data_IF_281413803901
#
_entry.id   IF_281413803901
#
_cell.length_a   1.000
_cell.length_b   1.000
_cell.length_c   1.000
_cell.angle_alpha   90.00
_cell.angle_beta   90.00
_cell.angle_gamma   90.00
#
_symmetry.space_group_name_H-M   'P 1'
#
loop_
_entity.id
_entity.type
_entity.pdbx_description
1 polymer ?
#
# COMPACT_ATOMS: atom_id res chain seq x y z
N UNK A 1 11.63 17.98 13.23
CA UNK A 1 12.23 16.84 14.57
C UNK A 1 10.78 15.66 13.84
N UNK A 2 11.81 14.55 13.15
CA UNK A 2 10.73 13.22 12.64
C UNK A 2 10.14 13.17 14.25
N UNK A 3 9.13 12.85 14.36
CA UNK A 3 8.62 11.89 16.12
C UNK A 3 8.67 10.56 15.57
N UNK A 4 9.63 10.19 16.83
CA UNK A 4 9.67 8.56 17.20
C UNK A 4 8.58 7.81 16.52
N UNK A 5 9.10 6.60 16.55
CA UNK A 5 7.69 5.84 15.38
C UNK A 5 7.15 5.26 16.68
N UNK A 6 6.42 5.57 16.59
CA UNK A 6 5.28 4.96 17.76
C UNK A 6 4.42 3.87 17.29
N UNK A 7 4.93 2.30 18.19
CA UNK A 7 4.37 0.97 17.16
C UNK A 7 3.25 0.76 18.55
N UNK A 8 2.02 0.35 18.16
CA UNK A 8 0.74 -0.24 18.22
C UNK A 8 0.30 -1.74 17.41
N UNK A 9 0.49 -2.93 18.61
CA UNK A 9 0.04 -4.20 17.77
C UNK A 9 -1.72 -4.47 17.41
N UNK A 10 -1.68 -5.00 16.37
CA UNK A 10 -3.06 -5.64 15.95
C UNK A 10 -2.59 -7.23 15.95
N UNK A 11 -3.55 -7.97 16.18
CA UNK A 11 -3.44 -9.01 15.95
C UNK A 11 -1.85 -10.29 15.43
N UNK A 12 -0.99 -9.29 16.15
CA UNK A 12 0.57 -9.56 16.31
C UNK A 12 1.14 -9.13 15.51
N UNK A 13 0.70 -7.71 14.46
CA UNK A 13 1.29 -7.22 14.07
C UNK A 13 2.05 -5.98 14.17
N UNK A 14 3.03 -5.39 14.14
CA UNK A 14 3.37 -3.51 14.48
C UNK A 14 2.69 -3.11 13.44
N UNK A 15 1.77 -2.08 13.61
CA UNK A 15 1.52 -0.88 12.66
C UNK A 15 2.14 0.30 13.77
N UNK A 16 2.31 1.48 12.23
CA UNK A 16 3.08 2.42 12.96
C UNK A 16 2.06 3.28 13.47
N UNK A 17 1.91 4.18 14.58
CA UNK A 17 0.33 5.94 14.73
C UNK A 17 0.41 6.65 14.04
N UNK A 18 1.12 6.55 12.78
CA UNK A 18 1.17 8.01 12.16
C UNK A 18 0.14 8.78 11.64
N UNK A 19 0.22 10.01 11.57
CA UNK A 19 -1.12 10.62 10.73
C UNK A 19 -0.75 10.41 9.56
N UNK A 20 -1.16 10.73 8.30
CA UNK A 20 -1.39 11.23 7.20
C UNK A 20 0.13 11.64 6.35
N UNK A 21 -0.30 12.79 7.37
CA UNK A 21 0.67 13.89 6.87
C UNK A 21 2.49 13.44 7.90
N UNK A 22 2.19 12.90 8.95
CA UNK A 22 3.64 12.47 9.07
C UNK A 22 3.88 11.01 8.84
N UNK A 23 3.07 10.08 8.09
CA UNK A 23 3.73 8.83 7.01
C UNK A 23 4.51 9.92 5.73
N UNK A 24 3.83 10.87 5.22
CA UNK A 24 4.21 11.40 4.00
C UNK A 24 5.65 12.13 4.48
N UNK A 25 5.80 12.98 5.39
CA UNK A 25 6.84 13.48 6.04
C UNK A 25 8.15 12.20 6.70
N UNK A 26 7.51 11.27 6.76
CA UNK A 26 8.73 10.40 7.48
C UNK A 26 9.02 9.83 5.70
N UNK A 27 8.49 9.31 5.34
CA UNK A 27 8.61 9.03 3.15
C UNK A 27 9.69 9.90 2.42
N UNK A 28 9.41 11.33 2.95
CA UNK A 28 9.98 12.14 2.27
C UNK A 28 11.72 12.16 2.98
N UNK A 29 12.35 11.50 3.71
CA UNK A 29 13.28 11.66 4.50
C UNK A 29 13.86 10.26 4.98
N UNK A 30 13.40 9.53 4.31
CA UNK A 30 13.71 8.10 4.89
C UNK A 30 13.71 7.11 3.31
N UNK A 31 14.46 5.97 3.69
CA UNK A 31 13.67 4.77 2.12
C UNK A 31 13.72 3.81 2.82
N UNK A 32 12.55 3.00 1.62
CA UNK A 32 12.55 1.40 2.29
C UNK A 32 10.97 0.92 2.21
N UNK A 33 10.82 -0.23 2.90
CA UNK A 33 9.41 -0.73 2.07
C UNK A 33 8.31 -0.28 2.94
N UNK A 34 7.42 0.13 2.13
CA UNK A 34 5.87 0.79 3.10
C UNK A 34 5.14 -0.35 2.57
N UNK A 35 4.49 -0.45 4.00
CA UNK A 35 2.79 -1.70 3.93
C UNK A 35 1.67 -0.96 4.17
N UNK A 36 1.26 -0.99 3.41
CA UNK A 36 -0.25 -0.60 3.78
C UNK A 36 -1.27 -1.62 4.53
N UNK A 37 -1.21 -1.66 6.05
CA UNK A 37 -1.90 -3.24 5.80
C UNK A 37 -3.26 -3.13 6.20
N UNK A 38 -3.84 -4.23 5.67
CA UNK A 38 -5.24 -4.09 5.83
C UNK A 38 -5.87 -5.58 6.40
N UNK A 39 -7.02 -5.87 6.54
CA UNK A 39 -7.77 -6.98 7.22
C UNK A 39 -7.19 -8.25 6.67
N UNK A 40 -7.32 -8.64 5.04
CA UNK A 40 -7.19 -9.23 4.01
C UNK A 40 -5.51 -9.59 3.97
N UNK A 41 -4.71 -8.99 4.40
CA UNK A 41 -3.30 -9.09 4.76
C UNK A 41 -3.10 -9.89 5.98
N UNK A 42 -3.57 -8.98 6.87
CA UNK A 42 -3.57 -9.58 8.42
C UNK A 42 -4.19 -11.42 7.85
N UNK A 43 -5.14 -11.34 7.74
CA UNK A 43 -5.68 -12.83 7.00
C UNK A 43 -4.84 -13.92 6.51
N UNK A 44 -4.09 -13.04 5.39
CA UNK A 44 -3.06 -13.98 4.28
C UNK A 44 -1.98 -14.32 5.34
N UNK A 45 -1.40 -13.44 5.68
CA UNK A 45 0.35 -13.62 6.97
C UNK A 45 -0.26 -14.53 8.24
N UNK A 46 -1.50 -15.01 8.50
CA UNK A 46 -1.55 -15.38 9.82
C UNK A 46 -1.74 -17.05 8.98
N UNK A 47 -1.52 -17.16 7.91
CA UNK A 47 -1.57 -18.37 7.24
C UNK A 47 -0.22 -18.32 6.48
N UNK A 48 0.29 -17.69 6.00
CA UNK A 48 2.11 -17.45 5.40
C UNK A 48 3.33 -16.74 6.24
N UNK A 49 3.84 -17.46 6.75
CA UNK A 49 5.14 -17.10 7.54
C UNK A 49 5.97 -16.07 6.97
N UNK A 50 6.59 -16.64 5.62
CA UNK A 50 7.11 -16.20 4.88
C UNK A 50 6.49 -14.52 4.84
N UNK A 51 5.28 -13.89 4.91
CA UNK A 51 4.55 -13.00 4.92
C UNK A 51 4.68 -12.04 6.21
N UNK A 52 4.48 -12.79 6.94
CA UNK A 52 4.40 -12.34 8.21
C UNK A 52 5.81 -11.66 8.29
N UNK A 53 7.02 -12.41 7.85
CA UNK A 53 8.40 -12.13 8.15
C UNK A 53 8.34 -11.20 7.73
N UNK A 54 8.23 -10.52 6.38
CA UNK A 54 7.91 -9.44 5.33
C UNK A 54 7.38 -8.66 6.06
N UNK A 55 6.12 -8.35 7.00
CA UNK A 55 5.32 -7.14 7.36
C UNK A 55 6.39 -7.02 8.38
N UNK A 56 7.09 -7.96 9.13
CA UNK A 56 7.36 -7.15 10.24
C UNK A 56 9.05 -6.59 10.21
N UNK A 57 9.49 -7.15 9.06
CA UNK A 57 10.71 -6.10 8.35
C UNK A 57 10.49 -4.98 7.64
N UNK A 58 9.49 -4.46 7.23
CA UNK A 58 8.80 -3.28 6.36
C UNK A 58 9.56 -2.09 7.53
N UNK A 59 9.69 -1.17 6.91
CA UNK A 59 10.45 0.16 7.09
C UNK A 59 9.34 0.93 7.95
N UNK A 60 8.30 1.07 6.92
CA UNK A 60 6.84 1.65 7.57
C UNK A 60 5.53 0.66 7.40
N UNK A 61 4.52 0.40 8.71
CA UNK A 61 3.77 -0.22 8.27
C UNK A 61 2.15 0.72 8.40
N UNK A 62 1.36 1.02 7.86
CA UNK A 62 0.33 2.20 8.16
C UNK A 62 -0.83 1.70 8.24
N UNK A 63 -1.68 1.87 8.67
CA UNK A 63 -3.34 1.10 8.58
C UNK A 63 -4.30 1.28 7.58
N UNK A 64 -4.60 0.96 6.52
CA UNK A 64 -5.66 0.75 5.33
C UNK A 64 -6.64 0.31 5.76
N UNK A 65 -7.37 1.16 5.15
CA UNK A 65 -8.69 0.62 5.46
C UNK A 65 -9.28 0.85 7.12
N UNK A 66 -10.73 0.71 6.90
CA UNK A 66 -11.32 1.17 8.04
C UNK A 66 -11.61 0.03 9.01
N UNK A 67 -11.42 -1.38 8.99
CA UNK A 67 -11.34 -2.22 9.48
C UNK A 67 -10.07 -2.49 10.24
N UNK A 68 -9.14 -2.28 9.95
CA UNK A 68 -7.80 -2.30 11.19
C UNK A 68 -8.07 -0.32 11.90
N UNK A 69 -8.59 0.61 11.42
CA UNK A 69 -8.81 1.66 12.47
C UNK A 69 -9.46 1.43 13.75
N UNK A 70 -11.12 0.45 12.52
CA UNK A 70 -11.90 -0.14 13.90
C UNK A 70 -11.25 -0.90 15.09
N UNK A 71 -10.81 -2.05 14.40
CA UNK A 71 -9.55 -3.06 14.98
C UNK A 71 -8.82 -2.21 15.98
N UNK A 72 -8.54 -1.35 15.47
CA UNK A 72 -7.12 -0.75 16.19
C UNK A 72 -7.82 -0.11 17.79
N UNK A 73 -8.98 0.80 17.25
CA UNK A 73 -10.05 1.42 18.69
C UNK A 73 -10.30 0.80 19.39
N UNK A 74 -10.86 -0.52 19.08
CA UNK A 74 -11.38 -1.71 19.98
C UNK A 74 -10.20 -2.21 20.81
N UNK A 75 -9.41 -2.05 20.51
CA UNK A 75 -7.71 -2.42 21.35
C UNK A 75 -6.99 -1.48 22.39
N UNK A 76 -8.32 -0.47 21.79
CA UNK A 76 -7.52 1.33 23.13
C UNK A 76 -7.02 1.95 22.11
N UNK A 77 -6.34 1.87 21.11
CA UNK A 77 -5.11 2.49 20.35
C UNK A 77 -6.23 3.97 19.15
N UNK A 78 -5.25 4.85 19.27
CA UNK A 78 -6.19 5.71 18.40
C UNK A 78 -5.64 6.18 17.12
N UNK A 79 -6.08 5.11 16.30
CA UNK A 79 -4.62 5.41 15.22
C UNK A 79 -5.94 5.71 13.93
N UNK A 80 -5.52 6.73 12.88
CA UNK A 80 -6.61 6.64 11.43
C UNK A 80 -5.87 5.89 10.44
N UNK A 81 -6.79 5.78 9.75
CA UNK A 81 -6.23 4.87 8.22
C UNK A 81 -5.39 5.91 7.81
N UNK A 82 -4.60 5.40 7.23
CA UNK A 82 -3.58 6.13 5.77
C UNK A 82 -4.20 4.98 4.68
N UNK A 83 -5.30 6.04 3.83
CA UNK A 83 -5.34 5.43 2.24
C UNK A 83 -4.16 5.19 1.41
N UNK A 84 -3.74 3.82 1.43
CA UNK A 84 -2.78 3.27 -0.01
C UNK A 84 -2.74 4.62 -1.03
N UNK A 85 -3.82 4.52 -1.98
CA UNK A 85 -4.24 5.05 -3.11
C UNK A 85 -4.00 6.57 -2.92
N UNK A 86 -3.67 7.68 -1.62
CA UNK A 86 -3.81 8.34 -1.37
C UNK A 86 -2.19 9.14 -0.89
N UNK A 87 -1.65 8.14 -0.02
CA UNK A 87 -0.31 7.99 0.28
C UNK A 87 0.65 8.29 -1.22
N UNK A 88 0.44 7.07 -2.00
CA UNK A 88 0.96 7.04 -3.09
C UNK A 88 1.10 8.49 -4.22
N UNK A 89 0.11 8.60 -3.78
CA UNK A 89 -0.20 10.09 -4.89
C UNK A 89 0.40 11.36 -4.38
N UNK A 90 0.29 11.44 -2.96
CA UNK A 90 1.57 12.47 -2.16
C UNK A 90 2.85 12.45 -2.37
N UNK A 91 3.38 11.12 -2.23
CA UNK A 91 4.68 10.94 -2.54
C UNK A 91 5.00 11.53 -3.36
N UNK A 92 4.06 10.81 -4.79
CA UNK A 92 4.47 11.31 -6.08
C UNK A 92 4.44 12.63 -6.58
N UNK A 93 3.94 13.63 -5.82
CA UNK A 93 3.86 14.80 -5.55
C UNK A 93 5.00 15.40 -4.86
N UNK A 94 5.25 15.09 -3.75
CA UNK A 94 6.25 15.22 -2.76
C UNK A 94 7.88 14.64 -3.10
N UNK A 95 7.86 13.77 -4.22
CA UNK A 95 9.46 13.22 -4.93
C UNK A 95 9.56 13.89 -6.29
N UNK A 96 7.99 14.35 -6.86
CA UNK A 96 8.20 15.52 -8.24
C UNK A 96 8.78 16.68 -7.86
N UNK A 97 8.41 17.00 -6.84
CA UNK A 97 8.51 18.42 -6.29
C UNK A 97 10.33 18.77 -6.25
N UNK A 98 10.85 17.60 -5.52
CA UNK A 98 11.98 17.26 -4.63
C UNK A 98 13.14 16.89 -6.11
N UNK A 99 12.48 16.70 -7.52
CA UNK A 99 13.14 16.81 -8.71
C UNK A 99 13.54 14.84 -8.63
N UNK A 100 13.20 14.07 -7.74
CA UNK A 100 13.01 12.75 -7.54
C UNK A 100 12.79 11.54 -8.89
N UNK A 101 13.06 10.92 -8.77
CA UNK A 101 12.09 9.89 -10.21
C UNK A 101 11.24 8.74 -9.79
N UNK A 102 10.63 8.11 -10.52
CA UNK A 102 9.48 7.33 -9.94
C UNK A 102 9.15 6.40 -11.21
N UNK A 103 9.45 4.91 -10.42
CA UNK A 103 8.77 3.53 -11.44
C UNK A 103 7.55 3.27 -11.03
N UNK A 104 6.92 2.87 -12.21
CA UNK A 104 5.10 2.37 -11.94
C UNK A 104 5.57 0.56 -12.37
N UNK A 105 5.15 -0.13 -11.88
CA UNK A 105 5.22 -1.57 -12.34
C UNK A 105 3.95 -2.42 -11.63
N UNK A 106 3.11 -2.84 -12.66
CA UNK A 106 2.09 -3.88 -12.37
C UNK A 106 0.58 -2.93 -12.97
N UNK A 107 -0.45 -3.54 -12.53
CA UNK A 107 -1.83 -3.74 -13.37
C UNK A 107 -1.55 -4.57 -14.59
N UNK A 108 -3.04 -4.51 -15.56
CA UNK A 108 -2.76 -5.36 -16.53
C UNK A 108 -2.22 -4.64 -17.58
N UNK A 109 -1.77 -4.63 -18.76
CA UNK A 109 -0.94 -4.02 -20.10
C UNK A 109 -1.72 -2.95 -20.33
N UNK A 110 -0.92 -1.74 -20.47
CA UNK A 110 -1.38 -0.50 -20.70
C UNK A 110 -1.81 0.41 -19.42
N UNK A 111 -2.01 -0.21 -18.60
CA UNK A 111 -2.95 0.40 -17.05
C UNK A 111 -1.73 1.17 -16.26
N UNK A 112 -0.58 0.62 -16.00
CA UNK A 112 0.61 1.71 -15.48
C UNK A 112 0.87 2.84 -16.65
N UNK A 113 1.09 2.33 -17.75
CA UNK A 113 1.49 3.71 -18.65
C UNK A 113 0.26 4.62 -18.75
N UNK A 114 -1.03 4.24 -18.82
CA UNK A 114 -2.12 5.12 -18.37
C UNK A 114 -2.28 6.28 -17.18
N UNK A 115 -1.92 5.54 -16.37
CA UNK A 115 -1.90 5.78 -14.61
C UNK A 115 -0.98 6.67 -14.77
N UNK A 116 0.41 6.36 -14.65
CA UNK A 116 1.47 7.58 -15.12
C UNK A 116 1.13 8.96 -16.06
N UNK A 117 0.71 8.56 -16.67
CA UNK A 117 0.40 9.56 -18.25
C UNK A 117 -1.10 10.89 -17.14
N UNK A 118 -1.73 9.71 -16.93
CA UNK A 118 -2.75 10.95 -16.34
C UNK A 118 -2.16 11.60 -14.80
N UNK A 119 -1.09 11.30 -14.24
CA UNK A 119 -0.72 11.70 -13.23
C UNK A 119 0.45 12.90 -13.75
N UNK A 120 0.88 12.67 -14.74
CA UNK A 120 1.70 13.65 -15.51
C UNK A 120 1.56 14.42 -15.45
N UNK A 121 -0.02 14.70 -16.12
CA UNK A 121 -1.46 15.87 -16.74
C UNK A 121 -1.38 16.90 -15.54
N UNK A 122 -1.35 15.89 -13.95
CA UNK A 122 -1.68 16.53 -12.60
C UNK A 122 -0.81 17.06 -12.17
N UNK A 123 0.66 16.21 -12.30
CA UNK A 123 1.59 16.42 -11.87
C UNK A 123 3.06 16.64 -12.86
N UNK A 124 3.38 17.81 -13.54
CA UNK A 124 4.28 18.26 -14.83
C UNK A 124 5.34 18.02 -14.09
N UNK A 125 6.15 18.16 -13.17
CA UNK A 125 7.47 17.78 -12.90
C UNK A 125 7.49 15.85 -12.70
N UNK A 126 6.64 15.49 -12.59
CA UNK A 126 6.86 13.66 -12.83
C UNK A 126 7.56 13.08 -13.57
N UNK A 127 8.85 12.75 -12.78
CA UNK A 127 9.68 12.27 -14.05
C UNK A 127 9.91 10.46 -13.65
N UNK A 128 9.00 9.80 -14.71
CA UNK A 128 8.83 8.02 -14.82
C UNK A 128 10.65 7.66 -15.62
N UNK A 129 10.80 7.37 -14.65
CA UNK A 129 12.19 6.17 -15.31
C UNK A 129 11.96 4.80 -15.78
N UNK A 130 11.16 4.42 -15.50
CA UNK A 130 10.25 3.22 -15.59
C UNK A 130 8.64 2.85 -15.47
N UNK A 131 8.25 1.75 -16.66
CA UNK A 131 6.86 1.88 -16.65
C UNK A 131 6.61 0.68 -16.72
N UNK A 132 6.12 -0.75 -16.37
CA UNK A 132 6.08 -1.97 -16.84
C UNK A 132 4.43 -2.37 -16.16
N UNK A 133 3.80 -3.27 -16.79
CA UNK A 133 2.66 -3.88 -16.40
C UNK A 133 3.39 -5.41 -15.77
N UNK A 134 2.15 -5.47 -14.75
CA UNK A 134 2.59 -6.95 -13.98
C UNK A 134 2.37 -8.11 -14.64
N UNK A 135 1.86 -8.30 -16.06
CA UNK A 135 2.62 -9.48 -16.74
C UNK A 135 3.59 -9.85 -17.38
N UNK A 136 4.80 -10.30 -16.40
CA UNK A 136 6.08 -10.67 -16.82
C UNK A 136 6.03 -12.22 -15.67
N UNK A 137 6.79 -12.95 -16.31
CA UNK A 137 6.93 -14.50 -15.91
C UNK A 137 8.46 -14.36 -15.29
N UNK A 138 9.30 -13.67 -15.34
CA UNK A 138 10.67 -13.52 -14.93
C UNK A 138 10.95 -12.32 -14.23
N UNK A 139 10.61 -12.47 -12.61
CA UNK A 139 10.34 -11.23 -11.84
C UNK A 139 12.06 -10.63 -11.62
N UNK A 140 13.17 -11.41 -12.14
CA UNK A 140 14.05 -11.15 -11.64
C UNK A 140 15.23 -10.41 -12.84
N UNK A 141 14.72 -10.41 -14.09
CA UNK A 141 14.36 -9.43 -15.03
C UNK A 141 13.78 -8.53 -15.26
N UNK A 142 13.02 -8.30 -14.21
CA UNK A 142 12.11 -6.85 -14.21
C UNK A 142 12.84 -6.15 -12.81
N UNK A 143 13.37 -6.74 -12.12
CA UNK A 143 13.97 -6.20 -10.68
C UNK A 143 15.26 -5.78 -11.17
N UNK A 144 15.96 -6.14 -11.83
CA UNK A 144 17.23 -5.94 -12.73
C UNK A 144 17.33 -4.88 -13.52
N UNK A 145 16.00 -4.68 -14.45
CA UNK A 145 15.73 -3.18 -14.69
C UNK A 145 15.19 -2.54 -14.18
N UNK A 146 14.90 -2.07 -13.08
CA UNK A 146 14.31 -1.21 -11.88
C UNK A 146 15.88 -0.79 -11.74
N UNK A 147 16.09 -1.75 -10.97
CA UNK A 147 17.54 -1.67 -10.61
C UNK A 147 18.44 -0.73 -10.97
N UNK A 148 18.70 -1.25 -12.93
CA UNK A 148 19.77 0.05 -13.53
C UNK A 148 18.83 1.25 -13.72
N UNK A 149 17.16 1.35 -13.26
CA UNK A 149 16.84 2.96 -13.90
C UNK A 149 17.17 3.50 -12.47
N UNK A 150 17.42 3.01 -11.10
CA UNK A 150 17.30 3.41 -9.88
C UNK A 150 16.34 4.58 -9.14
N UNK A 151 15.24 4.04 -9.63
CA UNK A 151 14.17 5.25 -9.21
C UNK A 151 13.88 5.51 -7.63
N UNK A 152 14.20 6.77 -7.50
CA UNK A 152 13.53 7.01 -5.78
C UNK A 152 12.19 6.34 -5.25
N UNK A 153 11.28 6.21 -5.95
CA UNK A 153 10.16 5.72 -5.51
C UNK A 153 9.58 5.07 -6.31
N UNK A 154 9.19 3.32 -6.03
CA UNK A 154 8.89 2.74 -6.51
C UNK A 154 7.39 2.23 -6.27
N UNK A 155 6.38 2.29 -7.46
CA UNK A 155 4.88 2.22 -6.98
C UNK A 155 4.69 0.95 -7.55
N UNK A 156 4.01 -0.25 -6.78
CA UNK A 156 4.19 -1.50 -6.95
C UNK A 156 2.65 -1.94 -7.14
N UNK A 157 1.59 -2.30 -8.35
CA UNK A 157 0.17 -2.79 -8.24
C UNK A 157 0.09 -4.65 -8.97
N UNK A 158 1.13 -5.57 -8.18
CA UNK A 158 0.75 -6.89 -8.43
C UNK A 158 -0.22 -7.79 -7.68
N UNK A 159 -0.51 -7.18 -6.68
CA UNK A 159 -1.73 -7.60 -5.78
C UNK A 159 -0.96 -8.24 -4.81
N UNK A 160 -1.64 -8.20 -3.78
CA UNK A 160 -1.01 -8.80 -1.97
C UNK A 160 -1.41 -10.38 -2.31
N UNK A 161 -0.18 -11.18 -2.09
CA UNK A 161 0.94 -10.54 -1.21
C UNK A 161 2.26 -10.48 -2.25
N UNK A 162 1.86 -10.81 -3.68
CA UNK A 162 2.87 -10.83 -4.78
C UNK A 162 4.26 -9.56 -4.63
N UNK A 163 2.80 -8.25 -4.56
CA UNK A 163 3.69 -6.70 -4.47
C UNK A 163 4.55 -6.76 -3.26
N UNK A 164 4.11 -7.56 -2.23
CA UNK A 164 5.20 -7.06 -0.95
C UNK A 164 6.25 -7.87 -0.87
N UNK A 165 5.97 -9.43 -1.41
CA UNK A 165 7.68 -10.20 -1.91
C UNK A 165 8.48 -9.70 -2.85
N UNK A 166 7.90 -8.79 -3.71
CA UNK A 166 8.63 -8.09 -4.99
C UNK A 166 8.94 -7.06 -4.51
N UNK A 167 8.72 -6.09 -3.56
CA UNK A 167 8.89 -5.28 -2.88
C UNK A 167 10.04 -5.24 -1.94
N UNK A 168 9.87 -6.13 -1.08
CA UNK A 168 10.91 -6.90 -0.28
C UNK A 168 12.67 -6.87 -0.97
N UNK A 169 12.51 -7.87 -2.11
CA UNK A 169 13.53 -8.02 -2.88
C UNK A 169 14.08 -7.01 -3.98
N UNK A 170 13.10 -5.53 -3.92
CA UNK A 170 13.78 -4.38 -4.10
C UNK A 170 14.29 -3.69 -3.08
N UNK A 171 13.88 -3.72 -1.69
CA UNK A 171 14.77 -2.96 -0.71
C UNK A 171 16.02 -3.49 -0.64
N UNK A 172 16.48 -4.88 -1.13
CA UNK A 172 17.31 -5.26 -0.79
C UNK A 172 18.80 -4.52 -1.80
N UNK A 173 18.01 -4.78 -2.97
CA UNK A 173 18.68 -3.96 -4.20
C UNK A 173 18.77 -2.34 -4.19
N UNK A 174 17.33 -2.11 -3.68
CA UNK A 174 17.44 -0.36 -4.09
C UNK A 174 17.64 0.30 -2.45
N UNK A 175 18.62 0.19 -1.64
CA UNK A 175 17.94 0.84 -0.22
C UNK A 175 17.76 1.95 0.17
N UNK A 176 18.07 2.93 -0.70
CA UNK A 176 17.99 4.14 -0.63
C UNK A 176 16.23 4.95 -1.70
N UNK A 177 15.92 3.95 -1.89
CA UNK A 177 14.31 4.01 -2.80
C UNK A 177 13.04 3.66 -1.76
N UNK A 178 12.21 4.32 -2.10
CA UNK A 178 10.65 4.18 -1.28
C UNK A 178 9.84 3.41 -1.90
N UNK A 179 9.82 1.72 -1.79
CA UNK A 179 8.87 0.86 -1.97
C UNK A 179 7.11 0.78 -1.57
N UNK A 180 6.17 1.04 -2.12
CA UNK A 180 5.15 0.73 -1.45
C UNK A 180 4.13 0.11 -2.87
N UNK A 181 3.23 -0.68 -2.08
CA UNK A 181 2.34 -2.09 -2.61
C UNK A 181 1.03 -0.88 -2.91
N UNK A 182 0.38 -0.33 -3.91
CA UNK A 182 -0.96 0.29 -4.19
C UNK A 182 -2.21 -0.88 -4.30
N UNK A 183 -2.05 -2.15 -5.20
CA UNK A 183 -2.65 -2.83 -5.95
C UNK A 183 -4.17 -2.03 -6.70
N UNK A 184 -4.95 -2.12 -6.93
CA UNK A 184 -5.73 -1.34 -7.79
C UNK A 184 -6.02 0.14 -7.87
N UNK A 185 -5.05 0.98 -7.33
CA UNK A 185 -4.58 2.33 -7.64
C UNK A 185 -4.77 2.52 -9.03
N UNK A 186 -3.80 1.49 -9.42
CA UNK A 186 -3.28 2.36 -10.83
C UNK A 186 -4.56 2.27 -11.97
N UNK A 187 -5.54 1.47 -11.61
CA UNK A 187 -6.88 1.21 -12.24
C UNK A 187 -7.83 2.38 -11.75
N UNK A 188 -7.95 2.92 -10.99
CA UNK A 188 -8.49 4.27 -10.55
C UNK A 188 -7.52 5.46 -11.32
N UNK A 189 -6.35 5.63 -11.10
CA UNK A 189 -5.30 6.72 -12.04
C UNK A 189 -5.46 6.58 -13.53
N UNK A 190 -5.61 5.46 -13.80
CA UNK A 190 -5.55 5.41 -15.05
C UNK A 190 -7.08 5.53 -16.09
N UNK A 191 -7.90 5.71 -15.04
CA UNK A 191 -9.55 6.23 -15.04
C UNK A 191 -10.03 4.82 -15.57
N UNK A 192 -9.74 3.72 -15.45
CA UNK A 192 -10.43 2.57 -15.69
C UNK A 192 -11.50 1.83 -15.06
N UNK A 193 -11.25 2.29 -13.68
CA UNK A 193 -12.20 2.40 -12.28
C UNK A 193 -12.41 3.41 -11.82
N UNK A 194 -13.70 3.45 -11.82
CA UNK A 194 -14.30 5.22 -10.63
C UNK A 194 -13.99 4.61 -9.50
N UNK A 195 -13.84 6.07 -8.81
CA UNK A 195 -13.28 5.61 -7.88
C UNK A 195 -14.47 5.75 -6.71
N UNK A 196 -14.77 5.26 -5.27
CA UNK A 196 -16.23 5.64 -5.01
C UNK A 196 -16.55 6.88 -4.85
N UNK A 197 -17.58 6.98 -4.55
CA UNK A 197 -18.12 8.71 -4.47
C UNK A 197 -17.26 9.29 -2.85
N UNK A 198 -17.30 10.06 -3.05
CA UNK A 198 -16.72 11.09 -1.96
C UNK A 198 -17.16 10.41 -0.51
N UNK A 199 -18.56 10.31 0.21
CA UNK A 199 -19.13 10.12 0.94
C UNK A 199 -18.83 8.51 1.67
N UNK A 200 -18.37 7.77 -0.08
CA UNK A 200 -17.94 5.98 0.84
C UNK A 200 -16.60 6.41 1.57
N UNK A 201 -16.26 7.31 0.16
CA UNK A 201 -14.27 7.52 0.94
C UNK A 201 -14.06 7.65 2.51
N UNK A 202 -15.28 9.08 2.59
CA UNK A 202 -15.02 9.67 3.55
C UNK A 202 -15.69 8.67 4.91
N UNK A 203 -16.25 8.10 4.91
CA UNK A 203 -17.06 6.65 5.76
C UNK A 203 -16.22 5.45 5.98
N UNK A 204 -14.86 5.51 5.23
CA UNK A 204 -14.55 4.06 5.41
C UNK A 204 -14.81 3.13 4.19
N UNK A 205 -15.99 3.08 3.24
CA UNK A 205 -16.65 1.99 2.73
C UNK A 205 -16.49 1.90 1.68
N UNK A 206 -15.26 2.64 0.89
CA UNK A 206 -14.44 2.01 -0.78
C UNK A 206 -14.55 0.93 -0.83
N UNK A 207 -14.27 -0.14 -0.15
CA UNK A 207 -14.34 -1.47 -0.02
C UNK A 207 -15.56 -2.14 -0.51
N UNK A 208 -16.42 -1.53 0.52
CA UNK A 208 -18.30 -2.06 0.18
C UNK A 208 -18.52 -1.53 -1.22
N UNK A 209 -18.55 -0.25 -1.58
CA UNK A 209 -18.41 0.43 -3.12
C UNK A 209 -17.79 -0.48 -4.07
N UNK A 210 -16.90 -0.58 -4.22
CA UNK A 210 -15.85 -1.56 -4.84
C UNK A 210 -16.35 -2.96 -5.00
N UNK A 211 -17.03 -3.97 -3.61
CA UNK A 211 -17.58 -4.93 -3.73
C UNK A 211 -19.04 -4.70 -4.08
N UNK A 212 -19.70 -4.02 -4.62
CA UNK A 212 -20.66 -3.99 -4.93
C UNK A 212 -20.63 -3.89 -6.47
N UNK A 213 -19.66 -3.35 -7.21
CA UNK A 213 -19.47 -3.31 -8.19
C UNK A 213 -18.80 -4.29 -9.07
N UNK A 214 -17.80 -4.63 -8.30
CA UNK A 214 -17.39 -5.89 -8.52
C UNK A 214 -17.68 -7.20 -7.48
N UNK A 215 -19.09 -8.20 -7.65
CA UNK A 215 -18.78 -9.25 -7.02
C UNK A 215 -18.22 -10.03 -6.92
N UNK A 216 -17.22 -10.46 -7.30
CA UNK A 216 -16.14 -11.47 -6.96
C UNK A 216 -15.12 -11.15 -5.54
N UNK A 217 -15.44 -9.79 -5.47
CA UNK A 217 -14.95 -9.47 -4.31
C UNK A 217 -15.30 -9.91 -3.15
N UNK A 218 -16.72 -10.41 -2.70
CA UNK A 218 -17.61 -10.52 -2.26
C UNK A 218 -16.97 -11.74 -1.55
N UNK A 219 -16.57 -13.13 -2.54
CA UNK A 219 -15.82 -14.17 -1.82
C UNK A 219 -14.68 -14.22 -1.08
N UNK A 220 -14.14 -13.70 -1.30
CA UNK A 220 -12.65 -12.66 -0.57
C UNK A 220 -13.00 -12.05 0.56
N UNK A 221 -13.57 -11.18 0.34
CA UNK A 221 -13.65 -10.08 1.20
C UNK A 221 -15.05 -10.63 2.44
N UNK A 222 -15.81 -11.33 2.47
CA UNK A 222 -16.83 -11.30 3.38
C UNK A 222 -16.31 -12.86 4.34
N UNK A 223 -15.84 -13.47 4.05
CA UNK A 223 -15.35 -14.62 5.26
C UNK A 223 -13.72 -13.97 6.02
N UNK A 224 -13.19 -12.78 5.24
CA UNK A 224 -12.34 -12.47 6.01
C UNK A 224 -12.53 -11.40 7.17
N UNK A 225 -13.60 -10.42 7.05
CA UNK A 225 -14.14 -9.60 7.76
C UNK A 225 -14.31 -10.16 9.13
N UNK A 226 -15.32 -10.85 9.28
CA UNK A 226 -15.78 -11.49 10.35
C UNK A 226 -14.56 -11.70 11.32
N UNK A 227 -14.16 -12.75 10.28
CA UNK A 227 -12.79 -13.56 11.46
C UNK A 227 -11.61 -12.53 11.92
N UNK A 228 -11.86 -11.56 11.28
CA UNK A 228 -10.65 -10.26 11.85
C UNK A 228 -11.59 -9.45 13.10
N UNK A 229 -12.87 -9.57 13.23
CA UNK A 229 -13.25 -8.94 13.94
C UNK A 229 -13.50 -9.57 15.09
N UNK A 230 -14.21 -10.84 15.18
CA UNK A 230 -13.83 -11.87 15.86
C UNK A 230 -12.55 -11.99 16.38
N UNK A 231 -11.73 -12.10 15.92
CA UNK A 231 -10.20 -12.35 16.79
C UNK A 231 -9.63 -10.99 17.54
N UNK A 232 -9.83 -9.47 16.73
CA UNK A 232 -9.94 -8.24 17.46
C UNK A 232 -10.41 -8.42 18.85
N UNK A 233 -11.97 -8.70 19.02
CA UNK A 233 -12.97 -9.00 20.29
C UNK A 233 -11.69 -10.31 21.37
N UNK A 234 -11.53 -11.12 20.39
CA UNK A 234 -10.54 -12.13 21.51
C UNK A 234 -9.35 -11.61 22.26
N UNK A 235 -8.55 -10.82 21.34
CA UNK A 235 -7.26 -10.29 21.33
C UNK A 235 -7.57 -9.32 22.63
N UNK A 236 -8.83 -8.50 22.67
CA UNK A 236 -9.23 -6.93 23.85
C UNK A 236 -9.75 -8.04 24.86
N UNK A 237 -10.07 -9.12 24.87
CA UNK A 237 -10.96 -9.80 25.95
C UNK A 237 -9.70 -10.71 26.95
N UNK A 238 -8.70 -11.43 26.22
CA UNK A 238 -7.68 -12.34 26.47
C UNK A 238 -6.50 -12.04 26.04
N UNK A 239 -5.90 -10.80 25.21
CA UNK A 239 -4.71 -10.39 25.32
C UNK A 239 -4.58 -9.16 26.46
#
# INVERSE_FOLDING_TARGET
MVNERCLVNIQGFSVDSFTFEQAVIYLKNNSGQVITINPEMIDCAKKNKEFAEIISQADLVVPDGIGVEIGLKILGHRVRRVPGIELGKALIKEFSASGKTVAFVGAKPNIAQHASENLKTEIPDLKVVYCRDGYFDDDDLVLSEIKDNNPDLILTALGSPKQEFFNYRLKEMLPNSVMIGLGGSFDVWAGVVERAPVIYQKLGLEWLYRTIKEPKRFKRIFPTLPLFVMRIFKERLFG
#
